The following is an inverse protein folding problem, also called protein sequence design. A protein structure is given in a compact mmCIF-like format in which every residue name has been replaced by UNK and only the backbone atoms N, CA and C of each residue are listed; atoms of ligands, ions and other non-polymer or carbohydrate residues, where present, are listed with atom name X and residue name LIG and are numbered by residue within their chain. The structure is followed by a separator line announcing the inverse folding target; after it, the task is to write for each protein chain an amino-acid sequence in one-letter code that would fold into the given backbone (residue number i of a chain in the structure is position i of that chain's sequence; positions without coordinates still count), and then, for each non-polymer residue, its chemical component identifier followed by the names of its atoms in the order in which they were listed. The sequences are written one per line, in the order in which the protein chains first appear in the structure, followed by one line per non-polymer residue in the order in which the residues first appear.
data_IF_549801986840
#
_entry.id   IF_549801986840
#
_cell.length_a   1.000
_cell.length_b   1.000
_cell.length_c   1.000
_cell.angle_alpha   90.00
_cell.angle_beta   90.00
_cell.angle_gamma   90.00
#
_symmetry.space_group_name_H-M   'P 1'
#
loop_
_entity.id
_entity.type
_entity.pdbx_description
1 polymer ?
#
# COMPACT_ATOMS: atom_id res chain seq x y z
N UNK A 1 29.25 -9.82 8.36
CA UNK A 1 28.16 -9.27 7.41
C UNK A 1 26.69 -9.72 7.42
N UNK A 2 26.19 -9.28 8.29
CA UNK A 2 24.96 -9.84 8.98
C UNK A 2 24.03 -9.56 8.00
N UNK A 3 23.00 -10.31 7.68
CA UNK A 3 21.88 -10.36 6.78
C UNK A 3 20.41 -9.63 6.97
N UNK A 4 20.94 -9.04 8.41
CA UNK A 4 19.90 -8.54 9.92
C UNK A 4 20.18 -6.71 9.21
N UNK A 5 20.71 -6.14 8.23
CA UNK A 5 20.19 -4.90 8.10
C UNK A 5 19.78 -4.49 6.57
N UNK A 6 19.22 -5.40 5.94
CA UNK A 6 18.53 -4.83 4.41
C UNK A 6 17.14 -5.27 4.89
N UNK A 7 16.47 -6.29 5.82
CA UNK A 7 15.06 -6.12 5.99
C UNK A 7 14.94 -4.87 7.21
N UNK A 8 14.84 -3.82 7.18
CA UNK A 8 13.93 -2.80 8.23
C UNK A 8 12.57 -3.70 7.88
N UNK A 9 12.77 -4.67 9.57
CA UNK A 9 11.50 -5.34 9.84
C UNK A 9 10.61 -4.52 10.35
N UNK A 10 10.75 -3.28 11.25
CA UNK A 10 9.16 -2.54 11.40
C UNK A 10 8.61 -1.62 9.96
N UNK A 11 9.27 -1.73 8.92
CA UNK A 11 8.73 -0.77 7.56
C UNK A 11 7.99 -2.43 6.69
N UNK A 12 8.80 -3.31 6.74
CA UNK A 12 8.24 -4.50 6.34
C UNK A 12 6.44 -5.15 7.16
N UNK A 13 6.80 -5.27 8.71
CA UNK A 13 5.63 -5.44 9.28
C UNK A 13 4.23 -4.20 8.90
N UNK A 14 5.11 -2.63 8.79
CA UNK A 14 4.50 -1.96 8.49
C UNK A 14 3.52 -1.81 7.34
N UNK A 15 4.08 -2.30 6.37
CA UNK A 15 3.63 -3.07 4.72
C UNK A 15 2.56 -3.68 4.88
N UNK A 16 2.90 -4.96 5.40
CA UNK A 16 1.99 -6.07 5.52
C UNK A 16 0.82 -5.19 6.75
N UNK A 17 0.72 -4.90 7.65
CA UNK A 17 -0.37 -4.23 8.14
C UNK A 17 -1.24 -3.61 7.39
N UNK A 18 -0.66 -2.17 6.24
CA UNK A 18 -1.73 -2.29 5.66
C UNK A 18 -2.46 -2.87 4.33
N UNK A 19 -1.69 -3.83 4.13
CA UNK A 19 -1.92 -4.52 3.31
C UNK A 19 -3.64 -5.68 3.65
N UNK A 20 -3.06 -6.14 4.68
CA UNK A 20 -3.85 -6.48 5.51
C UNK A 20 -5.56 -6.33 5.66
N UNK A 21 -5.38 -4.96 5.92
CA UNK A 21 -6.42 -4.01 6.38
C UNK A 21 -6.79 -3.24 4.50
N UNK A 22 -6.46 -3.58 3.67
CA UNK A 22 -7.45 -3.63 2.34
C UNK A 22 -8.19 -4.74 2.11
N UNK A 23 -7.98 -5.83 2.87
CA UNK A 23 -8.45 -7.07 2.12
C UNK A 23 -8.30 -8.25 0.89
N UNK A 24 -7.19 -7.21 0.68
CA UNK A 24 -6.63 -8.31 -0.69
C UNK A 24 -5.67 -9.75 0.14
N UNK A 25 -5.86 -10.48 -0.85
CA UNK A 25 -5.36 -11.98 -0.55
C UNK A 25 -4.37 -12.02 -1.56
N UNK A 26 -3.84 -13.00 -0.79
CA UNK A 26 -2.79 -13.73 -1.67
C UNK A 26 -1.31 -13.02 -2.12
N UNK A 27 -0.86 -12.35 -0.94
CA UNK A 27 0.43 -11.71 -1.01
C UNK A 27 1.63 -12.36 -1.26
N UNK A 28 2.45 -11.72 -2.60
CA UNK A 28 3.71 -12.69 -2.59
C UNK A 28 4.75 -11.50 -2.72
N UNK A 29 6.28 -11.57 -2.29
CA UNK A 29 7.17 -10.70 -2.76
C UNK A 29 8.46 -11.49 -3.15
N UNK A 30 8.98 -11.12 -4.07
CA UNK A 30 10.12 -11.63 -4.67
C UNK A 30 11.02 -10.76 -5.12
N UNK A 31 11.89 -11.78 -6.38
CA UNK A 31 12.88 -10.73 -7.29
C UNK A 31 12.62 -11.33 -8.40
N UNK A 32 12.70 -10.26 -9.04
CA UNK A 32 12.50 -9.92 -10.84
C UNK A 32 13.79 -10.66 -11.81
N UNK A 33 14.54 -10.64 -10.80
CA UNK A 33 15.54 -11.55 -11.87
C UNK A 33 16.52 -12.39 -11.07
N UNK A 34 16.56 -13.70 -11.99
CA UNK A 34 17.43 -14.69 -11.00
C UNK A 34 18.77 -14.69 -11.35
N UNK A 35 19.80 -14.85 -10.85
CA UNK A 35 21.36 -15.24 -11.05
C UNK A 35 22.24 -14.04 -11.01
N UNK A 36 21.24 -12.74 -10.19
CA UNK A 36 22.40 -11.29 -10.24
C UNK A 36 22.50 -11.29 -8.51
N UNK A 37 23.50 -10.63 -8.47
CA UNK A 37 23.53 -10.65 -6.80
C UNK A 37 22.35 -9.59 -6.20
N UNK A 38 22.31 -9.84 -4.84
CA UNK A 38 21.16 -8.98 -4.18
C UNK A 38 20.58 -7.88 -4.21
N UNK A 39 22.08 -7.36 -4.41
CA UNK A 39 21.98 -5.98 -4.56
C UNK A 39 21.42 -5.05 -6.28
N UNK A 40 21.43 -6.14 -7.15
CA UNK A 40 21.44 -5.75 -8.34
C UNK A 40 20.45 -6.54 -8.77
N UNK A 41 19.53 -7.20 -7.57
CA UNK A 41 18.32 -7.77 -7.94
C UNK A 41 16.82 -6.82 -7.96
N UNK A 42 16.09 -6.20 -8.78
CA UNK A 42 14.80 -5.63 -8.63
C UNK A 42 14.09 -6.61 -7.55
N UNK A 43 12.87 -5.80 -6.92
CA UNK A 43 12.26 -6.37 -6.26
C UNK A 43 10.59 -6.16 -6.64
N UNK A 44 10.15 -6.77 -6.61
CA UNK A 44 8.33 -6.91 -7.06
C UNK A 44 7.38 -7.36 -5.57
N UNK A 45 6.31 -6.78 -5.29
CA UNK A 45 5.25 -7.34 -4.71
C UNK A 45 3.90 -7.29 -5.49
N UNK A 46 3.06 -8.79 -5.20
CA UNK A 46 1.46 -8.30 -5.70
C UNK A 46 0.99 -8.82 -4.87
N UNK A 47 -0.40 -8.52 -4.73
CA UNK A 47 -1.79 -8.98 -4.05
C UNK A 47 -3.09 -9.25 -5.18
N UNK A 48 -3.83 -10.27 -4.66
CA UNK A 48 -5.16 -10.34 -5.29
C UNK A 48 -6.05 -9.48 -4.66
N UNK A 49 -6.77 -8.65 -5.12
CA UNK A 49 -7.52 -7.24 -4.69
C UNK A 49 -8.78 -6.96 -5.87
N UNK A 50 -10.15 -7.31 -5.16
CA UNK A 50 -11.09 -7.82 -5.91
C UNK A 50 -11.09 -8.19 -7.04
N UNK A 51 -10.64 -9.34 -7.40
CA UNK A 51 -10.59 -10.19 -8.42
C UNK A 51 -9.73 -9.82 -9.37
N UNK A 52 -8.73 -8.81 -9.08
CA UNK A 52 -7.87 -8.29 -10.23
C UNK A 52 -6.53 -8.36 -9.14
N UNK A 53 -5.19 -8.94 -10.00
CA UNK A 53 -3.84 -9.03 -9.33
C UNK A 53 -3.17 -7.60 -9.55
N UNK A 54 -2.68 -6.72 -8.38
CA UNK A 54 -2.15 -5.62 -8.59
C UNK A 54 -0.81 -6.14 -8.18
N UNK A 55 0.11 -5.57 -9.09
CA UNK A 55 1.46 -5.32 -9.06
C UNK A 55 2.59 -4.56 -9.01
N UNK A 56 3.52 -3.95 -8.15
CA UNK A 56 3.96 -3.12 -8.39
C UNK A 56 5.85 -3.96 -8.38
N UNK A 57 7.01 -3.23 -9.40
CA UNK A 57 7.72 -4.23 -10.12
C UNK A 57 9.10 -3.03 -9.76
N UNK A 58 10.56 -3.32 -9.81
CA UNK A 58 11.30 -2.12 -9.96
C UNK A 58 11.84 -1.52 -9.18
N UNK A 59 11.50 -2.39 -7.59
CA UNK A 59 11.71 -1.47 -6.28
C UNK A 59 13.19 -2.03 -5.61
N UNK A 60 13.68 -1.17 -5.13
CA UNK A 60 15.09 -1.54 -4.63
C UNK A 60 15.23 -2.75 -3.44
N UNK A 61 14.40 -3.28 -2.58
CA UNK A 61 14.17 -4.08 -1.51
C UNK A 61 12.48 -4.46 -1.42
N UNK A 62 12.51 -5.37 -0.93
CA UNK A 62 11.33 -5.86 -0.41
C UNK A 62 10.21 -5.03 0.27
N UNK A 63 10.99 -3.66 0.98
CA UNK A 63 9.93 -3.41 2.08
C UNK A 63 9.72 -1.94 0.99
N UNK A 64 10.25 -1.31 0.42
CA UNK A 64 9.99 -0.53 -1.07
C UNK A 64 8.58 -1.08 -1.60
N UNK A 65 8.63 -2.24 -2.04
CA UNK A 65 7.81 -3.17 -3.08
C UNK A 65 6.76 -3.19 -2.26
N UNK A 66 6.76 -3.69 -1.20
CA UNK A 66 5.27 -3.68 -0.41
C UNK A 66 4.88 -2.45 0.04
N UNK A 67 5.31 -1.36 0.32
CA UNK A 67 5.27 -0.14 0.96
C UNK A 67 4.68 0.53 -0.76
N UNK A 68 4.68 0.65 -1.71
CA UNK A 68 4.21 0.70 -2.95
C UNK A 68 2.73 -0.03 -3.30
N UNK A 69 3.15 -1.22 -3.13
CA UNK A 69 2.03 -2.18 -3.05
C UNK A 69 0.75 -1.67 -2.35
N UNK A 70 0.91 -1.25 -0.86
CA UNK A 70 0.38 -1.03 0.08
C UNK A 70 -0.66 0.30 -0.81
N UNK A 71 0.12 0.79 -0.99
CA UNK A 71 -0.28 3.00 -1.13
C UNK A 71 -1.04 2.11 -2.30
N UNK A 72 -0.68 1.76 -3.16
CA UNK A 72 -1.73 1.19 -4.44
C UNK A 72 -3.27 0.69 -3.98
N UNK A 73 -2.85 -0.30 -3.12
CA UNK A 73 -4.08 -0.98 -2.69
C UNK A 73 -5.18 0.06 -2.10
N UNK A 74 -4.58 0.80 -1.18
CA UNK A 74 -5.19 2.04 -0.85
C UNK A 74 -5.43 3.65 -1.30
N UNK A 75 -4.93 3.16 -2.69
CA UNK A 75 -5.82 4.53 -3.57
C UNK A 75 -7.07 4.30 -3.92
N UNK A 76 -8.21 5.29 -3.18
CA UNK A 76 -9.28 4.94 -3.25
C UNK A 76 -9.86 4.70 -1.99
N UNK A 77 -9.17 3.72 -0.98
CA UNK A 77 -9.60 2.87 -0.43
C UNK A 77 -10.42 3.80 1.26
N UNK A 78 -11.77 3.51 1.56
CA UNK A 78 -12.63 3.77 2.13
C UNK A 78 -12.00 3.33 4.23
N UNK A 79 -11.99 3.76 4.50
CA UNK A 79 -11.70 3.94 6.76
C UNK A 79 -13.39 2.99 6.26
N UNK A 80 -13.35 1.77 7.02
CA UNK A 80 -14.75 1.20 7.27
C UNK A 80 -15.58 1.47 9.11
N UNK A 81 -14.42 2.60 9.27
CA UNK A 81 -15.62 2.78 10.64
C UNK A 81 -16.06 4.42 10.28
N UNK A 82 -15.41 4.85 9.62
CA UNK A 82 -15.88 6.54 9.35
C UNK A 82 -16.18 6.69 8.33
N UNK A 83 -16.18 5.70 7.11
CA UNK A 83 -16.43 5.91 5.82
C UNK A 83 -15.19 7.02 4.76
N UNK A 84 -14.66 7.69 5.83
CA UNK A 84 -13.73 8.82 5.30
C UNK A 84 -12.54 8.01 4.33
N UNK A 85 -11.87 8.62 3.32
CA UNK A 85 -11.13 8.41 2.78
C UNK A 85 -9.37 8.07 3.08
N UNK A 86 -8.89 6.98 3.13
CA UNK A 86 -7.63 6.65 3.75
C UNK A 86 -6.68 7.42 3.13
N UNK A 87 -5.82 8.29 4.11
CA UNK A 87 -5.20 9.03 3.62
C UNK A 87 -3.51 8.96 4.84
N UNK A 88 -2.88 8.45 3.92
CA UNK A 88 -0.92 8.92 4.21
C UNK A 88 -0.25 9.92 4.78
N UNK A 89 0.50 10.05 5.72
CA UNK A 89 1.56 11.16 5.54
C UNK A 89 2.28 11.25 4.50
N UNK A 90 2.51 12.19 3.77
CA UNK A 90 3.24 12.94 2.49
C UNK A 90 2.34 12.40 1.49
N UNK A 91 1.35 12.28 1.55
CA UNK A 91 0.61 12.10 0.23
C UNK A 91 -0.23 13.18 0.07
N UNK A 92 -0.28 13.34 -1.03
CA UNK A 92 -0.90 14.70 -1.09
C UNK A 92 -2.61 14.18 -1.30
N UNK A 93 -3.91 14.95 -0.76
CA UNK A 93 -5.02 14.17 -0.68
C UNK A 93 -5.74 13.79 -2.21
N UNK A 94 -4.96 14.13 -3.06
CA UNK A 94 -5.43 14.13 -4.24
C UNK A 94 -5.12 12.59 -4.86
N UNK A 95 -4.65 11.72 -4.11
CA UNK A 95 -5.05 10.42 -4.83
C UNK A 95 -6.44 10.55 -4.93
N UNK A 96 -7.62 10.98 -4.73
CA UNK A 96 -8.68 10.87 -5.15
C UNK A 96 -9.05 12.01 -5.98
N UNK A 97 -8.36 11.89 -7.58
CA UNK A 97 -8.76 12.54 -8.69
C UNK A 97 -9.88 11.74 -9.21
N UNK A 98 -11.04 12.48 -9.43
CA UNK A 98 -12.12 11.93 -10.15
C UNK A 98 -11.73 10.61 -10.88
N UNK A 99 -12.71 9.56 -10.97
CA UNK A 99 -12.19 8.38 -11.77
C UNK A 99 -12.43 6.94 -11.40
N UNK A 100 -11.96 5.98 -11.70
CA UNK A 100 -11.74 4.88 -11.53
C UNK A 100 -10.95 4.46 -10.26
N UNK A 101 -11.37 4.05 -9.18
CA UNK A 101 -10.51 3.71 -8.05
C UNK A 101 -9.49 2.11 -8.13
N UNK A 102 -9.05 1.42 -7.45
CA UNK A 102 -8.31 0.40 -7.52
C UNK A 102 -9.39 -0.85 -7.25
N UNK A 103 -10.25 -0.61 -6.91
CA UNK A 103 -11.28 -1.37 -6.86
C UNK A 103 -12.46 -1.66 -7.76
N UNK A 104 -11.87 -0.57 -9.15
CA UNK A 104 -12.82 -0.54 -10.10
C UNK A 104 -14.29 0.23 -9.61
N UNK A 105 -14.89 0.87 -8.22
CA UNK A 105 -15.62 1.96 -8.11
C UNK A 105 -15.09 3.61 -8.97
N UNK A 106 -16.19 3.81 -9.25
CA UNK A 106 -15.99 5.23 -10.22
C UNK A 106 -16.38 6.60 -9.18
N UNK A 107 -15.64 7.30 -8.69
CA UNK A 107 -16.03 8.55 -8.31
C UNK A 107 -16.11 10.01 -8.82
N UNK A 108 -17.17 10.64 -8.59
CA UNK A 108 -17.09 12.31 -8.88
C UNK A 108 -16.64 12.48 -8.09
N UNK A 109 -16.03 13.74 -8.53
CA UNK A 109 -15.09 15.15 -7.75
C UNK A 109 -15.79 15.52 -6.28
N UNK A 110 -17.68 15.09 -6.63
CA UNK A 110 -17.92 15.66 -5.45
C UNK A 110 -17.90 14.66 -4.37
N UNK A 111 -18.45 13.69 -5.00
CA UNK A 111 -18.40 11.86 -3.85
C UNK A 111 -16.77 12.09 -3.00
N UNK A 112 -15.46 12.78 -3.75
CA UNK A 112 -14.27 12.68 -3.62
C UNK A 112 -14.17 13.82 -2.37
N UNK A 113 -15.24 14.83 -2.67
CA UNK A 113 -15.10 16.14 -1.48
C UNK A 113 -15.97 15.68 -0.22
N UNK A 114 -17.24 15.13 -0.34
CA UNK A 114 -17.74 14.93 0.45
C UNK A 114 -17.51 13.71 1.30
N UNK A 115 -17.06 13.01 1.23
CA UNK A 115 -16.42 11.19 2.15
C UNK A 115 -15.63 12.12 3.32
N UNK A 116 -14.86 13.11 3.46
CA UNK A 116 -13.80 13.15 4.09
C UNK A 116 -12.83 12.47 4.18
N UNK A 117 -11.63 13.04 4.91
CA UNK A 117 -10.63 12.53 5.13
C UNK A 117 -10.50 11.28 6.44
N UNK A 118 -9.77 9.94 6.43
CA UNK A 118 -9.27 9.93 7.74
C UNK A 118 -7.47 9.06 7.40
N UNK A 119 -7.43 9.93 8.24
CA UNK A 119 -5.38 9.92 8.19
C UNK A 119 -5.06 8.46 9.05
N UNK A 120 -4.45 8.06 8.61
CA UNK A 120 -3.85 7.18 9.11
C UNK A 120 -2.16 7.21 9.41
N UNK A 121 -1.91 6.96 10.67
CA UNK A 121 -0.22 7.49 11.55
C UNK A 121 0.27 6.38 11.51
N UNK A 122 1.11 5.86 11.01
CA UNK A 122 2.33 4.76 11.54
C UNK A 122 2.66 4.66 13.08
N UNK A 123 2.71 3.72 13.87
CA UNK A 123 3.34 3.58 15.13
C UNK A 123 4.24 2.06 15.27
N UNK A 124 5.00 2.51 14.68
CA UNK A 124 6.51 1.08 14.65
C UNK A 124 5.97 0.17 13.59
N UNK A 125 5.78 -0.87 13.91
CA UNK A 125 5.05 -2.00 12.79
C UNK A 125 3.34 -1.82 12.65
N UNK A 126 3.27 -0.78 12.75
CA UNK A 126 1.23 -0.78 12.84
C UNK A 126 0.94 0.40 12.21
N UNK A 127 -0.24 0.56 11.85
CA UNK A 127 -1.47 1.87 11.91
C UNK A 127 -2.35 2.21 11.75
N UNK A 128 -2.34 3.00 13.04
CA UNK A 128 -3.66 3.88 13.78
C UNK A 128 -4.09 4.28 13.00
N UNK A 129 -5.72 4.60 12.88
CA UNK A 129 -6.52 5.27 12.24
C UNK A 129 -6.69 6.46 12.99
N UNK A 130 -6.93 7.82 12.37
CA UNK A 130 -7.61 9.16 13.47
C UNK A 130 -8.76 8.90 12.37
N UNK A 131 -9.57 8.76 13.15
CA UNK A 131 -11.05 8.58 12.37
C UNK A 131 -11.64 10.13 13.19
N UNK A 132 -11.87 11.25 12.50
CA UNK A 132 -12.66 12.42 12.71
C UNK A 132 -14.24 12.14 13.04
#
# INVERSE_FOLDING_TARGET
MNLDEDLDEEVVLAALDLVGRTGAKQLQVGFLHEGVPVQEASWYAHAQYHGARITEENHKGPAEALEALARRLLTGAKCVHCGGLVTLPGEAPSAHVAGTLTDGTRWTAEQASAAGQCRWTRIGPRWARECA
#
